data_IF_036531568564
#
_entry.id   IF_036531568564
#
_cell.length_a   1.000
_cell.length_b   1.000
_cell.length_c   1.000
_cell.angle_alpha   90.00
_cell.angle_beta   90.00
_cell.angle_gamma   90.00
#
_symmetry.space_group_name_H-M   'P 1'
#
loop_
_entity.id
_entity.type
_entity.pdbx_description
1 polymer ?
#
# COMPACT_ATOMS: atom_id res chain seq x y z
N UNK A 1 15.56 0.24 17.06
CA UNK A 1 15.23 -0.52 17.57
C UNK A 1 14.41 -1.92 17.21
N UNK A 2 15.05 -2.97 16.96
CA UNK A 2 13.87 -3.77 16.93
C UNK A 2 13.35 -4.73 18.09
N UNK A 3 12.04 -4.97 18.03
CA UNK A 3 11.09 -5.43 18.58
C UNK A 3 10.50 -6.59 18.26
N UNK A 4 10.58 -7.75 19.03
CA UNK A 4 9.80 -9.23 18.59
C UNK A 4 9.06 -9.40 19.56
N UNK A 5 7.48 -9.61 19.09
CA UNK A 5 6.42 -10.08 20.16
C UNK A 5 5.30 -11.01 19.29
N UNK A 6 5.73 -12.27 20.25
CA UNK A 6 5.01 -13.27 19.57
C UNK A 6 3.73 -13.36 20.41
N UNK A 7 2.76 -13.13 19.28
CA UNK A 7 1.19 -13.15 19.78
C UNK A 7 0.41 -13.69 18.68
N UNK A 8 -1.03 -14.33 19.47
CA UNK A 8 -2.24 -14.70 18.10
C UNK A 8 -3.33 -13.96 18.20
N UNK A 9 -2.81 -12.46 18.41
CA UNK A 9 -3.78 -11.04 18.60
C UNK A 9 -3.01 -9.72 17.79
N UNK A 10 -2.24 -10.02 16.88
CA UNK A 10 -1.37 -9.18 16.30
C UNK A 10 -1.94 -7.63 15.89
N UNK A 11 -3.09 -7.45 15.70
CA UNK A 11 -3.98 -6.41 15.42
C UNK A 11 -4.24 -5.69 16.59
N UNK A 12 -4.24 -6.48 18.09
CA UNK A 12 -3.87 -6.03 19.43
C UNK A 12 -2.66 -5.09 19.73
N UNK A 13 -1.39 -5.91 19.29
CA UNK A 13 -0.10 -5.26 19.25
C UNK A 13 -0.26 -4.16 18.27
N UNK A 14 -0.70 -4.05 16.89
CA UNK A 14 -1.11 -2.62 16.18
C UNK A 14 -1.52 -1.33 16.49
N UNK A 15 -2.37 -2.05 17.60
CA UNK A 15 -3.48 -0.91 18.25
C UNK A 15 -2.59 -0.03 18.87
N UNK A 16 -1.29 -0.85 20.08
CA UNK A 16 -0.88 -0.04 21.10
C UNK A 16 0.20 0.47 20.26
N UNK A 17 0.77 0.24 19.33
CA UNK A 17 1.92 0.82 18.00
C UNK A 17 1.65 2.03 17.95
N UNK A 18 0.24 2.00 17.47
CA UNK A 18 -0.34 3.28 16.58
C UNK A 18 -0.98 4.15 17.73
N UNK A 19 -1.27 3.89 18.99
CA UNK A 19 -1.24 4.47 20.01
C UNK A 19 -0.07 5.35 20.53
N UNK A 20 1.04 5.17 20.37
CA UNK A 20 2.30 5.72 20.62
C UNK A 20 2.30 7.56 19.69
N UNK A 21 1.54 7.01 18.95
CA UNK A 21 1.80 8.06 17.53
C UNK A 21 0.55 8.58 17.29
N UNK A 22 0.22 9.72 18.22
CA UNK A 22 -0.90 10.88 17.82
C UNK A 22 -0.70 12.21 17.45
N UNK A 23 -1.14 12.74 16.23
CA UNK A 23 -1.19 13.94 15.60
C UNK A 23 -2.06 15.08 16.00
N UNK A 24 -2.71 16.51 15.86
CA UNK A 24 -3.59 17.07 15.81
C UNK A 24 -3.95 16.88 14.23
N UNK A 25 -4.97 16.56 14.34
CA UNK A 25 -6.11 17.19 13.42
C UNK A 25 -6.30 18.59 13.03
N UNK A 26 -5.27 19.08 12.19
CA UNK A 26 -5.64 20.83 11.66
C UNK A 26 -6.56 21.21 10.58
N UNK A 27 -7.07 22.33 10.62
CA UNK A 27 -7.87 22.55 9.64
C UNK A 27 -6.87 23.21 8.17
N UNK A 28 -7.94 22.54 6.96
CA UNK A 28 -6.35 22.81 5.95
C UNK A 28 -5.99 22.33 5.40
N UNK A 29 -5.26 20.93 6.45
CA UNK A 29 -4.36 19.95 5.81
C UNK A 29 -4.88 18.66 5.06
N UNK A 30 -4.28 18.25 3.90
CA UNK A 30 -4.57 17.05 3.53
C UNK A 30 -4.91 15.96 4.59
N UNK A 31 -6.15 14.93 3.78
CA UNK A 31 -6.22 14.05 5.16
C UNK A 31 -5.40 13.10 5.60
N UNK A 32 -4.60 12.86 4.95
CA UNK A 32 -2.95 12.10 5.42
C UNK A 32 -1.97 13.01 5.50
N UNK A 33 -1.46 13.34 6.85
CA UNK A 33 -0.75 14.00 7.53
C UNK A 33 0.82 13.30 7.69
N UNK A 34 0.51 11.66 7.85
CA UNK A 34 1.32 10.94 8.16
C UNK A 34 0.55 9.63 8.69
N UNK A 35 1.65 8.99 9.54
CA UNK A 35 0.93 7.49 9.56
C UNK A 35 1.37 6.34 9.05
N UNK A 36 1.01 5.13 9.52
CA UNK A 36 1.30 3.54 8.70
C UNK A 36 0.90 3.55 7.48
N UNK A 37 1.48 3.54 6.59
CA UNK A 37 0.98 2.99 4.92
C UNK A 37 1.90 1.44 4.52
N UNK A 38 1.25 0.66 4.56
CA UNK A 38 1.58 -0.36 3.43
C UNK A 38 0.51 -1.52 3.40
N UNK A 39 0.54 -2.96 3.59
CA UNK A 39 -0.64 -3.76 3.09
C UNK A 39 -1.29 -4.75 4.11
N UNK A 40 -1.94 -5.44 4.06
CA UNK A 40 -2.47 -6.54 4.76
C UNK A 40 -3.41 -7.39 3.84
N UNK A 41 -2.20 -8.51 4.14
CA UNK A 41 -2.41 -10.08 2.96
C UNK A 41 -3.98 -10.45 3.36
N UNK A 42 -4.37 -10.87 2.48
CA UNK A 42 -6.06 -11.95 2.48
C UNK A 42 -5.92 -12.66 3.47
N UNK A 43 -4.82 -13.55 3.99
CA UNK A 43 -4.62 -14.51 5.08
C UNK A 43 -4.96 -13.62 6.49
N UNK A 44 -5.14 -12.65 6.85
CA UNK A 44 -5.48 -11.34 7.49
C UNK A 44 -6.69 -12.24 8.65
N UNK A 45 -7.77 -12.08 7.09
CA UNK A 45 -9.18 -12.82 7.64
C UNK A 45 -8.78 -13.65 8.77
N UNK A 46 -8.20 -14.64 8.30
CA UNK A 46 -8.47 -15.83 9.22
C UNK A 46 -8.03 -15.36 11.24
N UNK A 47 -7.09 -14.37 11.28
CA UNK A 47 -7.24 -13.85 12.96
C UNK A 47 -8.42 -13.41 12.86
N UNK A 48 -9.25 -12.99 12.51
CA UNK A 48 -10.99 -12.29 12.46
C UNK A 48 -11.72 -13.01 12.53
N UNK A 49 -11.78 -14.17 11.05
CA UNK A 49 -12.50 -15.71 11.40
C UNK A 49 -11.70 -17.20 11.29
N UNK A 50 -11.46 -17.20 12.90
CA UNK A 50 -10.68 -18.46 12.75
C UNK A 50 -11.11 -19.91 12.41
N UNK A 51 -12.49 -20.18 12.01
CA UNK A 51 -13.15 -21.20 11.50
C UNK A 51 -12.79 -21.22 9.81
N UNK A 52 -12.20 -20.59 9.22
CA UNK A 52 -11.64 -20.48 7.95
C UNK A 52 -10.49 -21.31 7.72
N UNK A 53 -10.51 -22.31 7.09
CA UNK A 53 -8.54 -22.42 7.05
C UNK A 53 -7.87 -22.03 5.83
N UNK A 54 -7.55 -20.91 5.96
CA UNK A 54 -6.70 -19.78 5.01
C UNK A 54 -5.52 -20.50 4.97
N UNK A 55 -5.00 -20.62 3.61
CA UNK A 55 -3.74 -20.81 2.98
C UNK A 55 -3.37 -19.39 3.32
N UNK A 56 -1.78 -19.51 4.12
CA UNK A 56 -0.96 -18.35 3.87
C UNK A 56 -0.10 -18.50 2.54
N UNK A 57 0.35 -17.10 2.18
CA UNK A 57 1.55 -17.54 0.85
C UNK A 57 2.74 -17.00 1.53
N UNK A 58 3.33 -16.56 0.44
CA UNK A 58 4.88 -16.42 0.57
C UNK A 58 5.10 -14.65 1.30
N UNK A 59 3.81 -13.79 1.16
CA UNK A 59 3.92 -12.78 2.01
C UNK A 59 3.40 -12.98 3.20
N UNK A 60 4.34 -11.48 4.27
CA UNK A 60 3.56 -11.35 4.94
C UNK A 60 2.33 -11.06 5.52
N UNK A 61 1.28 -11.45 6.59
CA UNK A 61 0.23 -11.31 6.77
C UNK A 61 -0.30 -9.56 6.77
N UNK A 62 1.26 -8.68 7.06
CA UNK A 62 0.79 -7.60 6.66
C UNK A 62 2.26 -6.83 7.01
N UNK A 63 2.43 -5.59 6.24
CA UNK A 63 3.94 -5.00 6.23
C UNK A 63 3.70 -3.50 6.15
N UNK A 64 3.89 -2.91 7.24
CA UNK A 64 3.75 -1.47 7.27
C UNK A 64 4.63 -0.65 7.60
N UNK A 65 4.70 0.35 6.95
CA UNK A 65 5.94 1.72 7.05
C UNK A 65 5.32 2.28 7.77
N UNK A 66 5.86 3.05 8.47
CA UNK A 66 5.88 4.44 9.40
C UNK A 66 5.97 5.59 8.91
N UNK A 67 5.65 6.80 8.48
CA UNK A 67 5.35 8.14 8.06
C UNK A 67 5.58 8.98 8.52
N UNK A 68 6.31 10.17 9.12
CA UNK A 68 6.18 10.94 9.82
C UNK A 68 6.61 12.45 8.70
N UNK A 69 6.91 12.00 7.36
CA UNK A 69 7.13 13.07 6.55
C UNK A 69 6.17 13.00 5.20
N UNK A 70 5.68 13.95 4.95
CA UNK A 70 4.86 13.48 3.97
C UNK A 70 4.80 14.91 2.91
N UNK A 71 4.45 14.63 1.68
CA UNK A 71 4.61 15.73 0.23
C UNK A 71 3.13 15.69 -0.06
N UNK A 72 2.31 16.58 0.25
CA UNK A 72 1.27 15.96 -0.67
C UNK A 72 0.73 17.20 -1.79
N UNK A 73 0.50 16.54 -2.71
CA UNK A 73 -0.23 17.76 -4.10
C UNK A 73 -1.62 17.68 -3.96
N UNK A 74 -2.27 18.57 -3.75
CA UNK A 74 -3.69 19.64 -3.78
C UNK A 74 -3.85 19.74 -5.26
N UNK A 75 -4.53 18.78 -5.78
CA UNK A 75 -5.47 18.86 -7.14
C UNK A 75 -6.08 19.87 -7.71
N UNK A 76 -6.69 20.28 -6.49
CA UNK A 76 -8.02 21.73 -6.40
C UNK A 76 -7.68 23.00 -6.31
N UNK A 77 -6.49 22.76 -5.34
CA UNK A 77 -5.98 24.05 -4.74
C UNK A 77 -4.51 24.14 -5.76
N UNK A 78 -3.73 23.40 -6.19
CA UNK A 78 -3.05 23.66 -7.16
C UNK A 78 -1.67 24.08 -6.08
N UNK A 79 -1.25 23.24 -4.99
CA UNK A 79 -0.20 23.55 -4.06
C UNK A 79 0.05 22.03 -3.42
N UNK A 80 1.66 22.53 -3.50
CA UNK A 80 2.13 21.55 -2.52
C UNK A 80 2.10 21.51 -0.99
N UNK A 81 1.76 20.42 -0.18
CA UNK A 81 1.92 20.53 1.27
C UNK A 81 2.98 19.97 1.73
N UNK A 82 3.78 20.35 2.64
CA UNK A 82 5.10 19.76 3.13
C UNK A 82 4.58 19.47 4.66
N UNK A 83 4.76 18.78 5.09
CA UNK A 83 4.24 18.28 6.09
C UNK A 83 5.58 17.08 7.29
N UNK A 84 5.86 17.93 8.56
CA UNK A 84 6.96 16.73 8.73
C UNK A 84 6.42 16.31 10.50
N UNK A 85 6.00 16.11 10.86
CA UNK A 85 5.75 14.78 12.42
C UNK A 85 6.78 15.03 13.00
N UNK A 86 6.82 15.33 14.15
CA UNK A 86 8.15 15.13 15.53
C UNK A 86 7.53 14.73 17.07
N UNK A 87 8.36 14.14 17.54
CA UNK A 87 7.92 13.83 18.84
C UNK A 87 8.32 15.18 19.94
N UNK A 88 7.40 15.58 20.65
CA UNK A 88 7.11 16.66 21.29
C UNK A 88 7.78 15.86 22.91
N UNK A 89 8.89 15.16 22.85
CA UNK A 89 9.85 15.28 24.34
C UNK A 89 11.08 15.91 24.29
N UNK A 90 11.27 16.02 23.18
CA UNK A 90 12.60 17.39 22.93
C UNK A 90 11.95 18.43 21.76
N UNK A 91 11.17 19.12 22.15
CA UNK A 91 10.46 19.73 21.52
C UNK A 91 11.09 21.08 19.90
N UNK A 92 12.45 21.74 21.16
CA UNK A 92 13.17 22.67 20.53
C UNK A 92 14.06 22.16 19.81
N UNK A 93 14.43 20.82 19.81
CA UNK A 93 15.86 20.27 18.69
C UNK A 93 15.07 19.52 18.13
N UNK A 94 14.17 18.63 18.24
CA UNK A 94 13.11 18.21 17.10
C UNK A 94 12.47 19.18 16.35
N UNK A 95 11.94 20.82 16.62
CA UNK A 95 11.30 21.82 15.79
C UNK A 95 12.46 21.76 15.04
N UNK A 96 13.75 22.18 14.89
CA UNK A 96 15.15 22.55 14.58
C UNK A 96 15.71 21.57 13.00
N UNK A 97 15.37 20.28 13.77
CA UNK A 97 15.41 19.54 12.84
C UNK A 97 14.11 18.85 11.85
N UNK A 98 13.31 19.54 12.09
CA UNK A 98 11.75 19.27 11.13
C UNK A 98 12.19 20.64 10.14
N UNK A 99 12.31 21.75 10.70
CA UNK A 99 12.58 23.14 9.94
C UNK A 99 13.89 22.31 8.39
N UNK A 100 15.02 21.93 9.02
CA UNK A 100 16.18 21.07 7.69
C UNK A 100 14.88 20.00 7.02
N UNK A 101 14.60 19.34 7.90
CA UNK A 101 13.62 18.25 7.14
C UNK A 101 12.50 18.94 5.92
N UNK A 102 11.94 19.96 6.16
CA UNK A 102 11.45 20.90 5.39
C UNK A 102 12.07 21.52 4.12
N UNK A 103 13.38 22.10 4.35
CA UNK A 103 14.16 22.59 3.52
C UNK A 103 14.63 21.35 2.25
N UNK A 104 14.60 20.43 3.12
CA UNK A 104 15.51 19.41 2.11
C UNK A 104 14.14 18.76 1.20
N UNK A 105 13.00 18.78 1.51
CA UNK A 105 11.52 18.38 0.79
C UNK A 105 11.42 19.74 0.24
N UNK A 106 11.75 20.56 0.10
CA UNK A 106 11.42 21.68 -0.77
C UNK A 106 12.35 21.66 -1.95
N UNK A 107 14.05 21.27 -1.63
CA UNK A 107 14.88 21.26 -2.63
C UNK A 107 14.60 19.75 -3.03
N UNK A 108 14.06 18.88 -2.88
CA UNK A 108 13.62 17.90 -3.89
C UNK A 108 12.92 17.94 -4.83
N UNK A 109 11.82 19.09 -4.64
CA UNK A 109 10.77 19.14 -5.18
C UNK A 109 11.08 20.31 -6.67
N UNK A 110 11.95 21.01 -5.78
CA UNK A 110 12.94 21.94 -6.98
C UNK A 110 13.49 21.41 -8.10
N UNK A 111 14.21 20.44 -7.28
CA UNK A 111 14.96 19.55 -8.60
C UNK A 111 14.02 19.26 -9.54
N UNK A 112 15.20 19.68 -10.94
CA UNK A 112 14.65 19.72 -12.00
C UNK A 112 15.17 18.67 -13.06
N UNK A 113 15.87 17.50 -12.45
CA UNK A 113 16.64 16.48 -13.11
C UNK A 113 15.81 15.36 -14.01
N UNK A 114 15.85 15.36 -15.41
CA UNK A 114 15.15 14.66 -15.79
C UNK A 114 14.93 12.84 -15.05
N UNK A 115 13.42 12.58 -14.81
CA UNK A 115 13.14 11.45 -14.66
C UNK A 115 14.50 10.17 -15.85
N UNK A 116 14.58 9.66 -15.82
CA UNK A 116 14.77 8.24 -16.31
C UNK A 116 13.92 7.79 -17.64
N UNK A 117 14.09 7.56 -19.06
CA UNK A 117 13.10 7.51 -19.59
C UNK A 117 12.15 6.10 -19.55
N UNK A 118 11.10 5.96 -19.61
CA UNK A 118 10.54 4.65 -19.49
C UNK A 118 11.27 3.36 -20.00
N UNK A 119 11.55 2.66 -19.63
CA UNK A 119 12.22 1.22 -20.01
C UNK A 119 10.79 0.65 -20.89
N UNK A 120 11.05 0.46 -22.17
CA UNK A 120 9.78 -1.07 -22.31
C UNK A 120 10.71 -1.98 -23.16
N UNK A 121 10.16 -3.23 -21.94
CA UNK A 121 10.68 -4.19 -21.69
C UNK A 121 10.26 -5.30 -23.15
N UNK A 122 10.69 -6.43 -23.52
CA UNK A 122 10.12 -7.29 -24.54
C UNK A 122 8.54 -7.80 -23.72
N UNK A 123 7.85 -7.97 -25.00
CA UNK A 123 6.58 -8.31 -24.69
C UNK A 123 6.21 -9.56 -23.70
N UNK A 124 5.50 -9.53 -22.25
CA UNK A 124 6.42 -10.11 -20.96
C UNK A 124 5.27 -11.60 -21.57
N UNK A 125 6.13 -12.69 -20.76
CA UNK A 125 5.46 -14.22 -20.82
C UNK A 125 4.33 -14.15 -20.13
N UNK A 126 3.01 -14.52 -19.51
CA UNK A 126 2.79 -14.79 -18.53
C UNK A 126 2.08 -16.14 -18.55
N UNK A 127 2.03 -16.92 -17.33
CA UNK A 127 1.64 -18.13 -16.74
C UNK A 127 0.18 -18.09 -15.62
N UNK A 128 -0.43 -18.79 -15.71
CA UNK A 128 -1.83 -18.64 -15.18
C UNK A 128 -2.44 -19.87 -14.24
N UNK A 129 -2.58 -19.71 -12.89
CA UNK A 129 -2.14 -20.44 -12.21
C UNK A 129 -3.45 -21.55 -11.99
N UNK A 130 -4.37 -21.23 -12.96
CA UNK A 130 -5.47 -21.89 -13.72
C UNK A 130 -5.86 -22.07 -14.99
N UNK A 131 -6.40 -22.93 -15.70
CA UNK A 131 -7.04 -22.58 -16.87
C UNK A 131 -7.99 -22.34 -17.44
N UNK A 132 -8.25 -21.95 -18.06
CA UNK A 132 -9.33 -21.55 -18.76
C UNK A 132 -11.00 -22.14 -18.60
N UNK A 133 -10.69 -23.60 -18.31
CA UNK A 133 -11.77 -24.52 -18.00
C UNK A 133 -12.15 -24.87 -16.57
N UNK A 134 -10.66 -25.11 -15.90
CA UNK A 134 -10.57 -24.81 -14.51
C UNK A 134 -11.44 -23.48 -13.91
N UNK A 135 -11.45 -22.30 -14.56
CA UNK A 135 -11.70 -21.21 -13.65
C UNK A 135 -13.34 -21.11 -14.20
N UNK A 136 -13.95 -21.07 -15.79
CA UNK A 136 -15.31 -21.65 -15.85
C UNK A 136 -16.01 -22.21 -15.04
N UNK A 137 -15.39 -23.45 -14.46
CA UNK A 137 -15.76 -24.47 -13.88
C UNK A 137 -16.15 -24.17 -11.84
N UNK A 138 -15.06 -23.20 -11.84
CA UNK A 138 -15.46 -21.93 -10.31
C UNK A 138 -16.59 -21.54 -10.54
N UNK A 139 -16.48 -20.63 -11.83
CA UNK A 139 -17.73 -19.57 -12.12
C UNK A 139 -19.02 -20.36 -11.92
N UNK A 140 -19.57 -21.27 -12.86
CA UNK A 140 -20.48 -21.82 -12.71
C UNK A 140 -20.90 -22.70 -11.39
N UNK A 141 -20.07 -23.27 -10.42
CA UNK A 141 -19.82 -23.84 -9.19
C UNK A 141 -20.12 -22.74 -7.82
N UNK A 142 -19.91 -21.22 -8.74
CA UNK A 142 -20.27 -19.86 -7.73
C UNK A 142 -21.54 -19.61 -8.40
N UNK A 143 -22.26 -19.58 -9.45
CA UNK A 143 -23.43 -19.76 -9.85
C UNK A 143 -24.68 -20.32 -8.39
N UNK A 144 -24.30 -21.41 -8.74
CA UNK A 144 -24.73 -22.63 -8.65
C UNK A 144 -25.01 -21.91 -6.55
N UNK A 145 -24.06 -21.32 -6.22
CA UNK A 145 -24.65 -20.96 -4.63
C UNK A 145 -25.25 -19.85 -4.77
N UNK A 146 -25.04 -18.75 -5.63
CA UNK A 146 -26.07 -18.09 -5.82
C UNK A 146 -28.12 -18.19 -5.97
N UNK A 147 -27.67 -18.80 -6.90
CA UNK A 147 -29.23 -19.49 -6.91
C UNK A 147 -30.04 -20.21 -5.94
N UNK A 148 -29.06 -21.24 -5.02
CA UNK A 148 -29.43 -21.52 -3.78
C UNK A 148 -29.52 -20.96 -2.96
N UNK A 149 -29.16 -19.29 -3.08
CA UNK A 149 -29.65 -18.26 -1.68
C UNK A 149 -28.56 -18.48 -0.69
N UNK A 150 -27.43 -19.34 -0.80
CA UNK A 150 -26.09 -19.57 -0.13
C UNK A 150 -25.05 -17.93 0.15
N UNK A 151 -25.27 -17.79 -1.51
CA UNK A 151 -24.64 -15.94 -0.95
C UNK A 151 -24.99 -15.11 -2.25
N UNK A 152 -25.02 -14.07 -2.25
CA UNK A 152 -25.09 -12.79 -3.52
C UNK A 152 -24.49 -12.53 -4.60
N UNK A 153 -23.12 -12.66 -4.41
CA UNK A 153 -21.61 -11.79 -4.70
C UNK A 153 -20.40 -12.66 -4.49
N UNK A 154 -19.93 -12.82 -5.63
CA UNK A 154 -19.01 -13.45 -5.10
C UNK A 154 -17.75 -13.03 -6.25
N UNK A 155 -16.47 -12.69 -5.71
CA UNK A 155 -15.21 -12.24 -6.75
C UNK A 155 -14.10 -13.45 -6.93
N UNK A 156 -14.68 -14.25 -7.99
CA UNK A 156 -13.89 -15.19 -8.55
C UNK A 156 -12.38 -14.55 -9.27
N UNK A 157 -11.07 -15.10 -8.73
CA UNK A 157 -9.85 -14.37 -8.89
C UNK A 157 -9.08 -15.65 -8.98
N UNK A 158 -8.01 -15.12 -10.15
CA UNK A 158 -7.15 -15.87 -10.74
C UNK A 158 -5.42 -15.10 -10.85
N UNK A 159 -4.18 -15.79 -10.76
CA UNK A 159 -2.90 -15.37 -10.94
C UNK A 159 -2.46 -15.24 -11.91
N UNK A 160 -1.76 -14.52 -12.49
CA UNK A 160 -0.82 -14.22 -13.57
C UNK A 160 0.43 -14.06 -13.00
N UNK A 161 1.24 -14.78 -13.61
CA UNK A 161 2.77 -14.74 -13.31
C UNK A 161 3.91 -14.17 -14.59
N UNK A 162 4.37 -13.05 -14.25
CA UNK A 162 5.19 -13.22 -15.65
C UNK A 162 7.27 -12.85 -14.58
N UNK A 163 8.10 -13.64 -15.23
CA UNK A 163 9.28 -12.80 -15.13
C UNK A 163 9.74 -11.23 -14.80
N UNK A 164 10.02 -10.42 -14.25
CA UNK A 164 9.83 -9.14 -14.58
C UNK A 164 11.50 -8.08 -13.86
N UNK A 165 12.38 -7.52 -14.27
CA UNK A 165 13.16 -7.46 -14.21
C UNK A 165 13.80 -5.63 -13.24
N UNK A 166 13.08 -5.27 -14.31
CA UNK A 166 12.29 -3.67 -14.01
C UNK A 166 11.48 -3.15 -12.52
N UNK A 167 11.88 -2.01 -11.90
CA UNK A 167 11.05 -1.63 -11.25
C UNK A 167 9.44 -1.31 -11.99
N UNK A 168 8.54 -1.39 -11.07
CA UNK A 168 7.31 -1.40 -11.08
C UNK A 168 6.54 0.11 -11.37
N UNK A 169 7.27 0.84 -10.80
CA UNK A 169 7.39 2.23 -11.18
C UNK A 169 7.32 2.59 -12.27
N UNK A 170 7.71 2.26 -13.24
CA UNK A 170 7.55 2.52 -14.86
C UNK A 170 6.28 2.17 -15.41
N UNK A 171 5.95 0.52 -14.66
CA UNK A 171 4.44 0.19 -15.10
C UNK A 171 3.16 1.19 -14.58
N UNK A 172 3.39 1.72 -13.35
CA UNK A 172 2.53 2.42 -12.56
C UNK A 172 2.56 3.86 -13.10
N UNK A 173 3.60 4.14 -13.70
CA UNK A 173 3.65 5.70 -14.45
C UNK A 173 2.78 5.38 -15.90
N UNK A 174 2.43 4.32 -16.31
CA UNK A 174 1.92 4.14 -17.43
C UNK A 174 0.26 4.02 -17.15
N UNK A 175 0.27 3.21 -16.22
CA UNK A 175 -0.97 2.76 -15.58
C UNK A 175 -1.88 3.51 -15.12
N UNK A 176 -1.57 4.70 -14.26
CA UNK A 176 -2.39 5.86 -14.08
C UNK A 176 -2.57 6.96 -15.21
N UNK A 177 -2.10 6.55 -16.57
CA UNK A 177 -2.75 7.35 -17.41
C UNK A 177 -3.46 7.12 -18.36
N UNK A 178 -3.13 5.61 -18.53
CA UNK A 178 -4.18 4.79 -19.45
C UNK A 178 -5.09 3.85 -18.48
N UNK A 179 -5.59 4.08 -17.32
CA UNK A 179 -6.66 3.61 -16.88
C UNK A 179 -6.42 3.81 -15.61
N UNK A 180 -7.16 5.36 -15.14
CA UNK A 180 -6.75 6.53 -14.11
C UNK A 180 -7.66 5.68 -13.03
N UNK A 181 -8.13 5.60 -11.60
CA UNK A 181 -8.72 5.34 -10.54
C UNK A 181 -8.47 6.18 -9.61
N UNK A 182 -9.46 6.74 -8.20
CA UNK A 182 -9.17 8.12 -7.91
C UNK A 182 -8.14 7.09 -6.42
N UNK A 183 -8.13 5.88 -6.31
CA UNK A 183 -7.61 5.32 -5.33
C UNK A 183 -6.11 4.45 -6.20
N UNK A 184 -5.08 5.11 -6.28
CA UNK A 184 -3.98 4.19 -6.82
C UNK A 184 -2.74 4.72 -6.02
N UNK A 185 -2.05 2.88 -5.69
CA UNK A 185 -1.38 2.80 -4.94
C UNK A 185 0.26 2.94 -5.46
N UNK A 186 1.44 2.83 -5.39
CA UNK A 186 2.84 2.23 -5.54
C UNK A 186 3.55 2.16 -4.06
N UNK A 187 3.71 0.96 -3.70
CA UNK A 187 4.70 1.07 -2.60
C UNK A 187 5.67 0.40 -3.08
N UNK A 188 6.82 0.63 -1.81
CA UNK A 188 7.93 -0.06 -1.89
C UNK A 188 8.64 -0.56 -0.79
N UNK A 189 8.58 -1.66 -0.32
CA UNK A 189 8.54 -2.22 0.97
C UNK A 189 9.29 -3.42 0.87
N UNK A 190 10.60 -3.24 1.75
CA UNK A 190 11.44 -3.92 1.76
C UNK A 190 12.16 -4.93 0.57
N UNK A 191 12.46 -4.57 -0.49
CA UNK A 191 12.60 -4.36 -1.69
C UNK A 191 11.65 -5.60 -2.60
N UNK A 192 10.25 -5.01 -2.30
CA UNK A 192 9.56 -5.98 -2.97
C UNK A 192 8.64 -4.30 -3.33
N UNK A 193 7.85 -4.57 -4.42
CA UNK A 193 7.18 -3.44 -5.26
C UNK A 193 5.73 -3.92 -5.27
N UNK A 194 4.56 -3.18 -5.09
CA UNK A 194 3.56 -3.30 -4.89
C UNK A 194 2.88 -2.06 -5.55
N UNK A 195 1.84 -2.32 -6.61
CA UNK A 195 0.97 -1.45 -7.23
C UNK A 195 -0.42 -1.78 -7.50
N UNK A 196 -1.01 -0.59 -7.38
CA UNK A 196 -2.69 -0.98 -7.27
C UNK A 196 -3.44 0.37 -7.48
#
# INVERSE_FOLDING_TARGET
MNRTVRTDKPLSVLREVLGEYRAPRLEGLPPFTGGFVGYFAYAMLGYAEPTLKIKRGAWDDFDLMLFDKVIAYDHLKQKIVLIVNVQTDNVMENYGKACAALEGMAALISDRTPLPPLKVTAKPSFTCNVTEEEYAGIVEKTREYIFDGDIFQAVQSRQFSSPYADSLLSAYRVLRTTNPSPYMVFLSVDGDEIMC
#
